data_IF_432090534954
#
_entry.id   IF_432090534954
#
_cell.length_a   1.000
_cell.length_b   1.000
_cell.length_c   1.000
_cell.angle_alpha   90.00
_cell.angle_beta   90.00
_cell.angle_gamma   90.00
#
_symmetry.space_group_name_H-M   'P 1'
#
loop_
_entity.id
_entity.type
_entity.pdbx_description
1 polymer ?
#
# COMPACT_ATOMS: atom_id res chain seq x y z
N UNK A 1 -10.84 4.63 -3.51
CA UNK A 1 -11.44 5.42 -3.98
C UNK A 1 -12.66 5.68 -2.28
N UNK A 2 -13.31 4.04 -2.03
CA UNK A 2 -14.49 4.25 -1.17
C UNK A 2 -13.50 4.98 0.29
N UNK A 3 -12.41 4.22 0.81
CA UNK A 3 -11.59 4.76 2.02
C UNK A 3 -10.81 5.72 1.80
N UNK A 4 -10.68 6.71 0.68
CA UNK A 4 -9.96 7.82 0.46
C UNK A 4 -11.15 8.92 0.92
N UNK A 5 -12.62 8.66 0.32
CA UNK A 5 -13.48 9.68 0.39
C UNK A 5 -14.12 9.31 2.24
N UNK A 6 -13.85 8.63 2.68
CA UNK A 6 -14.42 8.36 4.37
C UNK A 6 -13.20 9.38 4.83
N UNK A 7 -11.73 9.35 4.46
CA UNK A 7 -10.86 10.13 4.70
C UNK A 7 -10.90 11.80 4.08
N UNK A 8 -11.87 12.02 3.79
CA UNK A 8 -11.85 13.53 3.13
C UNK A 8 -11.00 13.86 2.15
N UNK A 9 -10.40 12.79 1.68
CA UNK A 9 -9.95 13.10 -0.07
C UNK A 9 -10.61 13.93 -0.88
N UNK A 10 -10.46 14.52 -1.17
CA UNK A 10 -11.01 15.63 -2.32
C UNK A 10 -11.63 14.95 -4.20
N UNK A 11 -12.31 14.75 -4.58
CA UNK A 11 -12.85 14.34 -5.95
C UNK A 11 -11.08 14.40 -6.78
N UNK A 12 -10.40 15.65 -6.86
CA UNK A 12 -9.60 15.86 -7.53
C UNK A 12 -8.60 15.00 -7.69
N UNK A 13 -8.25 14.69 -6.04
CA UNK A 13 -7.41 14.12 -5.77
C UNK A 13 -7.20 12.95 -5.36
N UNK A 14 -8.56 12.27 -5.29
CA UNK A 14 -8.69 10.54 -5.77
C UNK A 14 -8.71 10.16 -6.92
N UNK A 15 -8.31 11.25 -8.30
CA UNK A 15 -8.09 10.41 -9.20
C UNK A 15 -6.30 10.23 -8.92
N UNK A 16 -5.42 11.36 -8.69
CA UNK A 16 -4.04 10.99 -7.97
C UNK A 16 -3.87 9.67 -7.09
N UNK A 17 -4.52 9.18 -5.78
CA UNK A 17 -4.85 8.22 -5.43
C UNK A 17 -4.72 7.33 -6.20
N UNK A 18 -6.11 7.14 -7.18
CA UNK A 18 -6.12 5.68 -8.37
C UNK A 18 -4.89 5.78 -9.04
N UNK A 19 -3.96 6.64 -9.48
CA UNK A 19 -2.83 6.45 -10.38
C UNK A 19 -2.15 5.88 -9.62
N UNK A 20 -1.57 6.48 -8.47
CA UNK A 20 -0.73 6.17 -7.33
C UNK A 20 -0.77 4.69 -6.79
N UNK A 21 -1.49 4.07 -6.60
CA UNK A 21 -2.10 2.99 -6.71
C UNK A 21 -2.12 1.78 -7.66
N UNK A 22 -2.10 2.29 -8.90
CA UNK A 22 -2.03 1.32 -9.94
C UNK A 22 -0.46 1.34 -10.20
N UNK A 23 0.33 2.30 -10.35
CA UNK A 23 1.54 2.85 -10.20
C UNK A 23 2.64 2.27 -9.11
N UNK A 24 1.76 1.76 -8.33
CA UNK A 24 3.00 1.87 -6.73
C UNK A 24 3.92 1.08 -6.84
N UNK A 25 3.84 -0.65 -7.48
CA UNK A 25 5.02 -1.37 -8.20
C UNK A 25 5.94 -0.87 -9.44
N UNK A 26 5.49 0.23 -10.14
CA UNK A 26 6.32 0.29 -11.46
C UNK A 26 7.75 0.41 -11.13
N UNK A 27 7.85 0.45 -10.30
CA UNK A 27 10.30 0.92 -9.93
C UNK A 27 10.60 -0.56 -9.77
N UNK A 28 9.90 -1.82 -10.12
CA UNK A 28 10.03 -2.99 -10.52
C UNK A 28 10.94 -3.16 -11.58
N UNK A 29 10.66 -2.63 -12.32
CA UNK A 29 11.29 -2.98 -13.40
C UNK A 29 13.02 -2.08 -13.65
N UNK A 30 13.10 -1.55 -12.43
CA UNK A 30 14.39 -1.23 -11.75
C UNK A 30 15.19 -2.43 -11.38
N UNK A 31 14.79 -3.36 -10.79
CA UNK A 31 15.50 -4.43 -10.33
C UNK A 31 15.82 -5.30 -10.86
N UNK A 32 16.84 -5.83 -11.15
CA UNK A 32 17.48 -7.09 -11.91
C UNK A 32 16.83 -8.98 -11.73
N UNK A 33 16.39 -8.77 -13.26
CA UNK A 33 15.07 -10.23 -13.46
C UNK A 33 15.78 -11.36 -12.48
N UNK A 34 17.32 -11.56 -12.29
CA UNK A 34 17.69 -12.21 -11.67
C UNK A 34 17.71 -12.31 -9.89
N UNK A 35 16.90 -11.70 -9.15
CA UNK A 35 16.31 -11.19 -7.84
C UNK A 35 14.60 -10.81 -7.95
N UNK A 36 14.27 -10.41 -8.74
CA UNK A 36 12.46 -10.05 -9.61
C UNK A 36 12.31 -11.38 -9.43
N UNK A 37 12.79 -12.53 -9.84
CA UNK A 37 12.10 -13.70 -10.44
C UNK A 37 12.88 -15.26 -9.92
N UNK A 38 13.61 -14.64 -8.69
CA UNK A 38 14.48 -15.92 -7.95
C UNK A 38 12.89 -16.46 -7.41
N UNK A 39 13.19 -17.89 -7.82
CA UNK A 39 12.07 -19.13 -7.30
C UNK A 39 12.60 -18.82 -5.91
N UNK A 40 13.58 -18.62 -5.52
CA UNK A 40 13.99 -18.95 -3.73
C UNK A 40 13.71 -17.87 -2.65
N UNK A 41 14.28 -17.88 -1.82
CA UNK A 41 14.16 -17.11 -0.75
C UNK A 41 15.36 -15.87 -1.25
N UNK A 42 15.12 -14.85 -1.07
CA UNK A 42 16.12 -13.11 -1.08
C UNK A 42 17.05 -13.29 -0.35
N UNK A 43 18.37 -13.33 -0.32
CA UNK A 43 19.43 -13.19 0.57
C UNK A 43 18.83 -11.25 1.09
N UNK A 44 19.90 -11.01 2.71
CA UNK A 44 19.80 -10.14 3.00
C UNK A 44 20.12 -8.58 1.90
N UNK A 45 21.58 -8.82 1.17
CA UNK A 45 22.09 -8.19 -0.10
C UNK A 45 20.89 -8.09 -1.40
N UNK A 46 20.22 -9.48 -1.25
CA UNK A 46 19.15 -8.84 -2.39
C UNK A 46 18.05 -8.51 -2.41
N UNK A 47 17.78 -8.34 -1.04
CA UNK A 47 17.01 -7.58 -0.22
C UNK A 47 16.70 -6.37 -0.11
N UNK A 48 18.18 -5.58 0.13
CA UNK A 48 18.22 -4.12 0.09
C UNK A 48 18.18 -3.69 -1.38
N UNK A 49 18.27 -4.33 -2.03
CA UNK A 49 17.95 -4.24 -4.19
C UNK A 49 16.85 -3.86 -3.86
N UNK A 50 16.08 -4.90 -3.62
CA UNK A 50 14.53 -5.11 -3.84
C UNK A 50 13.39 -4.21 -2.86
N UNK A 51 13.84 -3.55 -1.99
CA UNK A 51 13.53 -2.78 -1.26
C UNK A 51 13.82 -0.89 -2.48
N UNK A 52 14.67 -1.12 -3.09
CA UNK A 52 15.15 0.22 -4.11
C UNK A 52 13.35 0.26 -5.02
N UNK A 53 12.93 -0.59 -5.15
CA UNK A 53 11.82 -0.38 -6.20
C UNK A 53 10.93 0.86 -5.86
N UNK A 54 10.62 1.44 -4.30
CA UNK A 54 10.16 2.71 -4.36
C UNK A 54 10.75 3.88 -4.72
N UNK A 55 12.37 4.25 -4.57
CA UNK A 55 12.96 5.00 -5.01
C UNK A 55 13.05 5.05 -6.56
N UNK A 56 13.30 3.53 -7.30
CA UNK A 56 13.57 4.15 -8.72
C UNK A 56 11.45 4.18 -9.09
N UNK A 57 10.52 3.59 -8.26
CA UNK A 57 9.21 4.14 -8.78
C UNK A 57 9.35 6.05 -8.83
N UNK A 58 9.82 6.97 -8.07
CA UNK A 58 10.04 7.97 -8.16
C UNK A 58 11.10 8.73 -8.94
N UNK A 59 12.09 8.47 -9.20
CA UNK A 59 12.81 8.49 -10.35
C UNK A 59 12.05 8.16 -11.21
N UNK A 60 11.59 7.38 -12.13
CA UNK A 60 10.75 7.62 -12.73
C UNK A 60 9.64 8.00 -13.53
N UNK A 61 9.15 8.56 -12.37
CA UNK A 61 7.70 9.17 -12.27
C UNK A 61 7.81 10.75 -11.97
N UNK A 62 9.01 10.94 -11.61
CA UNK A 62 9.56 12.46 -10.64
C UNK A 62 9.20 13.44 -12.34
N UNK A 63 10.15 13.02 -13.46
CA UNK A 63 10.24 13.94 -14.26
C UNK A 63 8.45 14.07 -15.08
N UNK A 64 7.83 13.42 -15.05
CA UNK A 64 6.82 13.10 -15.81
C UNK A 64 5.40 14.52 -14.89
N UNK A 65 5.63 15.86 -15.33
CA UNK A 65 4.77 16.61 -14.36
C UNK A 65 2.96 16.10 -14.21
N UNK A 66 2.78 15.55 -15.25
CA UNK A 66 1.32 15.21 -15.05
C UNK A 66 1.07 13.71 -13.75
N UNK A 67 2.43 12.98 -13.51
CA UNK A 67 2.41 11.80 -12.42
C UNK A 67 3.37 12.59 -11.56
N UNK A 68 3.28 13.46 -11.14
CA UNK A 68 4.06 14.25 -9.41
C UNK A 68 2.70 13.87 -8.76
N UNK A 69 1.84 14.64 -8.78
CA UNK A 69 0.68 14.29 -7.59
C UNK A 69 0.33 13.29 -7.12
N UNK A 70 0.48 11.89 -7.91
CA UNK A 70 0.38 10.56 -7.70
C UNK A 70 1.55 9.67 -7.05
N UNK A 71 2.89 10.66 -7.36
CA UNK A 71 4.20 9.68 -6.62
C UNK A 71 3.85 9.17 -4.83
N UNK A 72 3.24 10.01 -4.04
CA UNK A 72 3.28 9.29 -2.72
C UNK A 72 2.70 8.25 -2.25
N UNK A 73 2.01 7.19 -2.96
CA UNK A 73 1.80 5.93 -2.95
C UNK A 73 3.36 5.48 -3.39
N UNK A 74 3.86 5.36 -5.05
CA UNK A 74 4.72 4.65 -5.61
C UNK A 74 5.96 4.72 -4.58
N UNK A 75 6.10 5.77 -3.74
CA UNK A 75 7.15 6.12 -3.42
C UNK A 75 7.91 5.91 -1.34
N UNK A 76 5.93 5.47 -1.05
CA UNK A 76 5.69 5.70 0.51
C UNK A 76 4.82 4.31 1.04
N UNK A 77 4.79 3.41 0.06
CA UNK A 77 3.87 2.38 0.61
C UNK A 77 4.12 1.60 1.16
N UNK A 78 5.63 1.03 1.56
CA UNK A 78 5.98 0.31 2.41
C UNK A 78 6.50 1.23 3.24
N UNK A 79 6.70 2.36 3.97
CA UNK A 79 6.51 2.89 4.69
C UNK A 79 5.75 2.90 6.19
N UNK A 80 5.49 2.17 7.45
CA UNK A 80 5.24 1.75 8.55
C UNK A 80 4.86 2.79 9.38
N UNK A 81 3.53 2.95 10.25
CA UNK A 81 3.33 3.70 10.73
C UNK A 81 4.19 4.26 12.33
N UNK A 82 4.74 2.94 12.50
CA UNK A 82 6.01 2.92 13.83
C UNK A 82 7.29 3.53 13.35
N UNK A 83 7.63 3.57 12.29
CA UNK A 83 9.47 4.11 11.24
C UNK A 83 9.99 2.85 11.12
N UNK A 84 9.73 1.67 11.54
CA UNK A 84 9.99 0.38 10.61
C UNK A 84 10.28 0.38 9.48
N UNK A 85 9.63 1.22 8.64
CA UNK A 85 9.50 0.94 7.22
C UNK A 85 10.49 1.54 6.25
N UNK A 86 10.47 1.59 4.80
CA UNK A 86 11.49 2.14 3.61
C UNK A 86 10.51 2.88 2.70
N UNK A 87 11.01 3.37 1.94
CA UNK A 87 12.53 3.50 1.64
C UNK A 87 13.35 4.70 2.76
N UNK A 88 12.33 5.83 3.76
CA UNK A 88 12.49 6.65 4.17
C UNK A 88 12.53 6.47 5.75
N UNK A 89 11.79 5.71 6.06
CA UNK A 89 11.82 5.42 7.41
C UNK A 89 11.01 6.46 8.25
N UNK A 90 9.91 6.81 7.50
CA UNK A 90 8.64 8.03 8.11
C UNK A 90 8.28 7.10 8.78
N UNK A 91 7.20 8.14 9.56
CA UNK A 91 6.86 7.62 11.06
C UNK A 91 5.57 8.65 10.78
N UNK A 92 4.53 7.71 11.36
CA UNK A 92 3.16 8.53 11.67
C UNK A 92 2.76 8.96 10.66
N UNK A 93 2.30 10.75 11.02
CA UNK A 93 1.71 11.69 10.30
C UNK A 93 3.03 12.15 8.74
N UNK A 94 4.41 12.01 8.87
CA UNK A 94 5.20 11.76 8.62
C UNK A 94 5.00 11.08 7.17
N UNK A 95 4.41 10.05 7.09
CA UNK A 95 3.72 9.25 5.97
C UNK A 95 2.88 10.28 5.52
N UNK A 96 2.58 10.14 3.62
CA UNK A 96 1.30 10.82 2.78
C UNK A 96 -0.03 10.12 3.02
N UNK A 97 -0.97 10.77 3.42
CA UNK A 97 -2.08 10.11 3.62
C UNK A 97 -2.41 8.86 2.91
N UNK A 98 -2.17 9.51 0.88
CA UNK A 98 -2.58 8.22 0.41
C UNK A 98 -1.99 6.78 0.28
N UNK A 99 -0.67 7.03 0.90
CA UNK A 99 0.66 6.21 0.92
C UNK A 99 -0.02 5.21 2.61
N UNK A 100 -0.62 5.73 3.62
CA UNK A 100 -1.28 5.63 4.60
C UNK A 100 -2.61 4.44 4.27
N UNK A 101 -3.07 5.31 3.53
CA UNK A 101 -4.36 4.49 3.24
C UNK A 101 -3.90 2.92 2.44
N UNK A 102 -3.38 3.35 1.41
CA UNK A 102 -2.91 2.01 0.26
C UNK A 102 -2.58 0.97 0.76
N UNK A 103 -1.07 1.37 1.94
CA UNK A 103 -0.84 0.29 2.68
C UNK A 103 -1.71 -0.39 3.45
N UNK A 104 -3.20 -0.34 4.04
CA UNK A 104 -3.80 -0.77 4.48
C UNK A 104 -4.89 -1.78 3.35
N UNK A 105 -4.93 -1.11 2.14
CA UNK A 105 -5.50 -1.68 1.05
C UNK A 105 -5.15 -3.01 0.67
N UNK A 106 -3.46 -2.71 0.39
CA UNK A 106 -2.67 -3.40 -0.52
C UNK A 106 -2.17 -4.90 0.48
N UNK A 107 -2.31 -4.91 1.84
CA UNK A 107 -2.33 -5.85 2.42
C UNK A 107 -3.45 -7.16 2.82
N UNK A 108 -4.45 -5.92 2.60
CA UNK A 108 -6.37 -6.49 2.52
C UNK A 108 -5.85 -7.52 1.55
N UNK A 109 -5.44 -6.68 0.23
CA UNK A 109 -5.84 -6.98 -1.07
C UNK A 109 -5.02 -8.59 -1.23
N UNK A 110 -3.60 -8.36 -0.68
CA UNK A 110 -2.73 -9.47 -0.99
C UNK A 110 -2.88 -10.38 0.15
N UNK A 111 -4.12 -10.18 1.09
CA UNK A 111 -4.55 -11.32 2.00
C UNK A 111 -5.68 -12.21 1.69
N UNK A 112 -6.56 -10.88 0.66
CA UNK A 112 -8.00 -12.16 0.59
C UNK A 112 -7.69 -12.20 -0.68
N UNK A 113 -7.20 -12.55 -1.74
CA UNK A 113 -6.93 -12.22 -3.03
C UNK A 113 -5.90 -14.11 -3.30
N UNK A 114 -6.87 -15.16 -3.98
CA UNK A 114 -6.35 -16.22 -4.14
C UNK A 114 -4.82 -16.56 -5.11
N UNK A 115 -3.99 -17.10 -4.64
CA UNK A 115 -2.77 -17.03 -5.13
C UNK A 115 -2.05 -18.71 -5.40
N UNK A 116 -1.42 -18.76 -6.24
CA UNK A 116 -1.21 -20.37 -7.16
C UNK A 116 -0.49 -20.94 -5.45
N UNK A 117 0.35 -20.41 -4.66
CA UNK A 117 0.96 -21.00 -3.39
C UNK A 117 0.14 -21.03 -1.84
N UNK A 118 -1.33 -20.12 -1.87
CA UNK A 118 -1.75 -19.78 -0.80
C UNK A 118 -3.25 -19.87 -1.57
N UNK A 119 -4.34 -20.48 -0.61
CA UNK A 119 -5.79 -19.93 -0.49
C UNK A 119 -5.61 -18.75 0.27
N UNK A 120 -6.71 -17.68 -0.30
CA UNK A 120 -7.14 -16.42 0.38
C UNK A 120 -7.55 -16.93 1.82
N UNK A 121 -7.39 -15.87 2.44
CA UNK A 121 -8.23 -15.68 4.12
C UNK A 121 -9.37 -15.30 4.21
N UNK A 122 -9.70 -15.82 5.05
CA UNK A 122 -11.46 -15.39 5.79
C UNK A 122 -11.63 -13.49 5.61
N UNK A 123 -12.85 -12.67 5.42
CA UNK A 123 -12.30 -11.44 5.41
C UNK A 123 -12.18 -11.17 7.07
N UNK A 124 -12.55 -12.05 8.01
CA UNK A 124 -12.73 -11.99 9.33
C UNK A 124 -11.37 -11.97 9.72
N UNK A 125 -10.50 -12.95 9.23
CA UNK A 125 -9.28 -13.32 9.45
C UNK A 125 -8.13 -11.81 9.10
N UNK A 126 -8.68 -11.27 8.00
CA UNK A 126 -7.76 -10.35 7.08
C UNK A 126 -8.35 -8.61 7.73
N UNK A 127 -9.55 -8.94 8.75
CA UNK A 127 -9.56 -8.06 9.52
C UNK A 127 -9.10 -8.28 10.88
N UNK A 128 -8.92 -9.14 11.38
CA UNK A 128 -8.50 -9.33 12.37
C UNK A 128 -6.36 -8.90 12.46
N UNK A 129 -6.08 -9.63 11.00
CA UNK A 129 -4.64 -8.85 11.02
C UNK A 129 -4.06 -7.50 11.14
N UNK A 130 -5.26 -6.88 10.23
CA UNK A 130 -5.04 -5.22 10.05
C UNK A 130 -5.79 -4.42 11.38
N UNK A 131 -6.61 -5.23 12.13
CA UNK A 131 -6.76 -4.26 13.33
C UNK A 131 -5.63 -4.58 14.21
N UNK A 132 -5.01 -5.38 14.60
CA UNK A 132 -3.98 -6.04 15.48
C UNK A 132 -2.80 -5.35 14.92
N UNK A 133 -2.53 -4.53 13.56
CA UNK A 133 -1.60 -4.05 13.36
C UNK A 133 -1.29 -2.12 13.22
N UNK A 134 -2.52 -2.13 13.99
CA UNK A 134 -3.02 -0.72 14.12
C UNK A 134 -1.82 0.01 14.92
N UNK A 135 -1.26 1.21 14.82
CA UNK A 135 -0.06 1.83 15.46
C UNK A 135 1.03 0.61 15.08
N UNK A 136 1.30 0.09 14.52
CA UNK A 136 2.20 -0.73 14.51
C UNK A 136 2.82 -0.03 12.82
N UNK A 137 2.42 -1.06 11.96
CA UNK A 137 2.11 -1.08 10.34
C UNK A 137 1.29 -0.14 9.57
N UNK A 138 0.01 0.48 10.65
CA UNK A 138 -0.67 0.79 10.06
C UNK A 138 -1.35 2.18 10.62
N UNK A 139 -1.65 3.31 10.37
CA UNK A 139 -2.15 4.52 10.80
C UNK A 139 -3.60 3.99 11.37
N UNK A 140 -3.88 4.11 12.83
CA UNK A 140 -4.79 3.53 13.60
C UNK A 140 -6.36 4.20 12.99
N UNK A 141 -6.28 5.72 12.57
CA UNK A 141 -7.41 6.24 12.35
C UNK A 141 -7.91 6.11 10.76
N UNK A 142 -6.30 5.39 9.72
CA UNK A 142 -7.02 4.48 8.38
C UNK A 142 -7.66 3.74 8.98
N UNK A 143 -7.33 3.04 9.65
CA UNK A 143 -7.53 1.00 9.77
C UNK A 143 -8.71 1.45 10.72
N UNK A 144 -9.71 2.20 11.29
CA UNK A 144 -11.05 2.66 12.03
C UNK A 144 -11.88 2.72 11.11
N UNK A 145 -11.45 3.82 9.70
CA UNK A 145 -11.84 3.97 8.80
C UNK A 145 -12.47 3.19 7.51
N UNK A 146 -11.43 2.20 7.21
CA UNK A 146 -11.44 0.84 6.49
C UNK A 146 -12.69 -0.45 7.25
N UNK A 147 -12.26 -0.28 8.39
CA UNK A 147 -13.39 -1.17 9.07
C UNK A 147 -14.73 -0.82 9.06
N UNK A 148 -15.33 0.85 9.37
CA UNK A 148 -16.25 1.51 8.86
C UNK A 148 -17.10 0.78 7.21
N UNK A 149 -15.98 1.49 6.04
CA UNK A 149 -15.96 0.93 4.96
C UNK A 149 -16.41 -0.73 4.79
N UNK A 150 -15.65 -1.30 5.09
CA UNK A 150 -15.70 -2.64 4.92
C UNK A 150 -17.11 -2.92 5.87
N UNK A 151 -17.69 -2.87 6.72
CA UNK A 151 -19.11 -3.22 7.64
C UNK A 151 -20.16 -2.51 6.76
N UNK A 152 -20.36 -1.38 6.47
CA UNK A 152 -21.11 -0.59 5.91
C UNK A 152 -21.37 -1.43 4.33
N UNK A 153 -20.11 -2.30 3.79
CA UNK A 153 -20.51 -2.62 2.50
C UNK A 153 -21.05 -3.68 2.23
N UNK A 154 -21.50 -4.46 3.58
CA UNK A 154 -22.06 -5.29 3.63
C UNK A 154 -24.06 -5.02 3.94
N UNK A 155 -24.12 -4.46 4.54
CA UNK A 155 -25.68 -3.89 4.29
C UNK A 155 -26.04 -3.47 3.22
N UNK A 156 -25.48 -3.09 2.43
CA UNK A 156 -26.12 -2.27 1.12
C UNK A 156 -26.05 -3.82 -0.07
N UNK A 157 -25.76 -4.83 0.15
CA UNK A 157 -25.85 -6.11 -0.73
C UNK A 157 -27.06 -7.14 0.06
N UNK A 158 -27.48 -6.99 1.30
CA UNK A 158 -28.65 -6.98 1.62
C UNK A 158 -29.84 -6.80 1.53
N UNK A 159 -29.50 -5.27 0.58
CA UNK A 159 -30.87 -4.75 0.44
C UNK A 159 -30.98 -4.82 -1.44
#
# INVERSE_FOLDING_TARGET
SRLAREMGISEDDIVHVRRGALLHDIGKMGIPDSILLKPDQLTDEEWKIMKRHPQYAYDMLVPIAYLRPALEIPYCHHEKWDGSGYPRGLSGTQIPLAARLFAVVDVWDAVTSDRPYRKKWTKQKALKLIREQSGKHFDPDVVEAFMRVIINSKKRKEE
#
